data_IF_071963353596
#
_entry.id   IF_071963353596
#
_cell.length_a   1.000
_cell.length_b   1.000
_cell.length_c   1.000
_cell.angle_alpha   90.00
_cell.angle_beta   90.00
_cell.angle_gamma   90.00
#
_symmetry.space_group_name_H-M   'P 1'
#
loop_
_entity.id
_entity.type
_entity.pdbx_description
1 polymer ?
#
# COMPACT_ATOMS: atom_id res chain seq x y z
N UNK A 1 -9.63 -5.10 -19.01
CA UNK A 1 -9.46 -4.82 -17.69
C UNK A 1 -7.95 -4.49 -17.01
N UNK A 2 -8.03 -3.67 -15.90
CA UNK A 2 -6.88 -3.66 -15.28
C UNK A 2 -7.38 -3.78 -13.53
N UNK A 3 -6.13 -4.53 -12.85
CA UNK A 3 -6.22 -4.64 -11.26
C UNK A 3 -5.31 -3.60 -10.67
N UNK A 4 -5.72 -3.02 -9.93
CA UNK A 4 -4.76 -2.76 -8.91
C UNK A 4 -4.55 -2.72 -7.54
N UNK A 5 -3.48 -3.37 -6.83
CA UNK A 5 -2.69 -4.10 -5.32
C UNK A 5 -2.47 -3.34 -4.73
N UNK A 6 -2.94 -2.85 -3.50
CA UNK A 6 -2.91 -1.79 -2.87
C UNK A 6 -2.41 -2.86 -1.47
N UNK A 7 -0.95 -2.01 -0.65
CA UNK A 7 -0.81 -2.37 0.71
C UNK A 7 -1.20 -1.82 1.91
N UNK A 8 -1.13 -2.28 2.89
CA UNK A 8 -1.65 -1.11 4.13
C UNK A 8 -0.99 -1.18 4.98
N UNK A 9 0.35 -1.15 5.69
CA UNK A 9 1.20 -0.38 6.28
C UNK A 9 1.95 0.16 5.03
N UNK A 10 2.18 1.49 6.08
CA UNK A 10 2.57 2.44 5.24
C UNK A 10 2.41 2.96 3.58
N UNK A 11 0.92 2.52 3.17
CA UNK A 11 0.56 2.52 2.39
C UNK A 11 -0.80 3.48 2.50
N UNK A 12 -1.70 2.76 3.04
CA UNK A 12 -2.95 2.79 2.74
C UNK A 12 -3.19 3.07 4.30
N UNK A 13 -2.44 3.38 5.08
CA UNK A 13 -2.16 3.37 6.80
C UNK A 13 -1.12 4.19 6.88
N UNK A 14 -1.42 5.22 7.60
CA UNK A 14 -0.22 5.66 7.85
C UNK A 14 0.95 4.78 9.31
N UNK A 15 2.06 4.85 9.50
CA UNK A 15 2.71 3.63 10.28
C UNK A 15 2.49 4.89 11.71
N UNK A 16 1.68 4.95 12.36
CA UNK A 16 1.94 5.71 13.95
C UNK A 16 1.08 5.16 14.67
N UNK A 17 2.25 4.55 15.62
CA UNK A 17 1.26 3.93 16.93
C UNK A 17 1.91 4.81 18.04
N UNK A 18 0.83 4.53 19.10
CA UNK A 18 1.34 4.36 20.67
C UNK A 18 1.37 3.45 21.59
N UNK A 19 3.39 4.01 21.87
CA UNK A 19 3.66 2.90 22.29
C UNK A 19 4.32 3.47 23.92
N UNK A 20 3.76 3.29 25.03
CA UNK A 20 3.91 3.75 26.42
C UNK A 20 3.64 5.58 26.84
N UNK A 21 2.18 5.53 26.14
CA UNK A 21 1.52 7.01 25.69
C UNK A 21 2.44 8.02 24.59
N UNK A 22 3.45 7.40 24.11
CA UNK A 22 4.33 8.46 23.06
C UNK A 22 3.45 7.89 21.61
N UNK A 23 3.76 9.08 20.70
CA UNK A 23 3.45 8.27 19.48
C UNK A 23 5.05 8.17 18.88
N UNK A 24 4.97 6.63 17.91
CA UNK A 24 6.30 6.30 17.27
C UNK A 24 6.20 6.01 15.67
N UNK A 25 6.84 5.69 14.79
CA UNK A 25 6.58 6.00 13.56
C UNK A 25 7.57 4.15 13.15
N UNK A 26 6.88 3.38 12.80
CA UNK A 26 7.62 1.95 12.95
C UNK A 26 8.07 1.08 13.95
N UNK A 27 8.39 0.02 13.67
CA UNK A 27 8.66 -1.19 15.01
C UNK A 27 9.52 -1.79 14.29
N UNK A 28 10.51 -2.43 14.82
CA UNK A 28 11.19 -3.60 14.85
C UNK A 28 9.73 -4.93 14.63
N UNK A 29 10.41 -5.88 14.10
CA UNK A 29 9.63 -7.21 13.86
C UNK A 29 9.10 -7.71 15.50
N UNK A 30 9.70 -7.76 16.41
CA UNK A 30 9.78 -8.27 18.06
C UNK A 30 8.68 -7.17 18.63
N UNK A 31 9.14 -5.63 18.05
CA UNK A 31 8.15 -4.93 18.69
C UNK A 31 6.65 -4.81 18.02
N UNK A 32 7.08 -5.07 17.06
CA UNK A 32 5.51 -5.13 16.03
C UNK A 32 4.56 -6.07 16.66
N UNK A 33 5.49 -7.37 17.12
CA UNK A 33 4.71 -8.82 17.56
C UNK A 33 3.79 -8.75 18.86
N UNK A 34 4.75 -8.15 19.62
CA UNK A 34 4.55 -7.32 21.07
C UNK A 34 3.37 -6.84 20.90
N UNK A 35 3.27 -5.53 20.21
CA UNK A 35 2.14 -4.44 19.78
C UNK A 35 0.90 -5.50 19.38
N UNK A 36 0.96 -6.51 18.61
CA UNK A 36 -0.60 -6.72 18.45
C UNK A 36 -0.59 -7.48 19.32
N UNK A 37 -0.18 -8.25 19.78
CA UNK A 37 -0.40 -9.28 20.71
C UNK A 37 -1.34 -8.29 22.10
N UNK A 38 -0.70 -7.23 22.73
CA UNK A 38 -1.20 -6.08 23.28
C UNK A 38 -2.71 -5.27 23.10
N UNK A 39 -2.46 -5.02 21.72
CA UNK A 39 -4.07 -4.02 20.96
C UNK A 39 -5.00 -4.98 20.41
N UNK A 40 -4.23 -6.17 20.30
CA UNK A 40 -5.42 -7.08 19.47
C UNK A 40 -6.47 -6.17 18.14
N UNK A 41 -7.68 -6.47 18.07
CA UNK A 41 -8.10 -5.40 16.61
C UNK A 41 -8.08 -4.29 16.93
N UNK A 42 -7.62 -3.58 17.93
CA UNK A 42 -7.06 -2.01 18.19
C UNK A 42 -5.57 -1.86 17.76
N UNK A 43 -4.91 -2.55 17.04
CA UNK A 43 -3.66 -2.65 16.90
C UNK A 43 -3.58 -0.93 15.78
N UNK A 44 -4.30 -0.63 14.63
CA UNK A 44 -4.32 0.27 13.96
C UNK A 44 -5.10 1.14 14.86
N UNK A 45 -6.04 1.53 15.79
CA UNK A 45 -6.67 2.36 16.38
C UNK A 45 -5.96 3.88 16.04
N UNK A 46 -4.34 4.56 16.37
CA UNK A 46 -4.09 5.34 15.76
C UNK A 46 -3.74 5.51 14.75
N UNK A 47 -3.19 4.74 13.75
CA UNK A 47 -2.71 5.32 12.28
C UNK A 47 -3.92 5.58 11.65
N UNK A 48 -3.74 6.52 10.38
CA UNK A 48 -4.44 7.61 9.85
C UNK A 48 -4.90 7.38 8.51
N UNK A 49 -5.30 7.29 7.62
CA UNK A 49 -5.85 7.01 6.12
C UNK A 49 -4.64 8.13 5.62
N UNK A 50 -4.09 7.51 4.75
CA UNK A 50 -3.12 8.06 3.18
C UNK A 50 -4.29 8.57 2.31
N UNK A 51 -4.84 10.14 2.49
CA UNK A 51 -5.79 10.28 1.56
C UNK A 51 -5.49 10.13 0.59
N UNK A 52 -3.90 10.80 -0.01
CA UNK A 52 -3.40 10.83 -1.66
C UNK A 52 -3.57 9.47 -2.12
N UNK A 53 -3.43 8.47 -1.67
CA UNK A 53 -3.67 7.14 -1.97
C UNK A 53 -5.11 6.45 -2.11
N UNK A 54 -5.47 7.22 -1.50
CA UNK A 54 -6.96 7.07 -1.56
C UNK A 54 -7.91 7.68 -2.68
N UNK A 55 -7.51 8.60 -2.70
CA UNK A 55 -7.76 9.47 -4.39
C UNK A 55 -7.46 8.95 -5.25
N UNK A 56 -5.70 9.10 -5.44
CA UNK A 56 -5.52 7.95 -6.68
C UNK A 56 -6.36 6.94 -7.14
N UNK A 57 -6.40 5.46 -6.16
CA UNK A 57 -7.51 4.23 -6.36
C UNK A 57 -8.54 4.66 -6.75
N UNK A 58 -9.14 5.95 -6.36
CA UNK A 58 -10.24 5.86 -6.69
C UNK A 58 -10.77 6.71 -8.00
N UNK A 59 -9.74 7.48 -8.66
CA UNK A 59 -9.50 7.44 -10.11
C UNK A 59 -9.45 6.48 -10.82
N UNK A 60 -8.38 5.73 -10.49
CA UNK A 60 -8.33 4.21 -10.76
C UNK A 60 -9.82 3.61 -11.38
N UNK A 61 -10.69 3.58 -10.37
CA UNK A 61 -11.72 2.28 -10.20
C UNK A 61 -13.01 3.46 -10.84
N UNK A 62 -12.65 4.55 -11.14
CA UNK A 62 -13.62 5.50 -12.01
C UNK A 62 -13.15 5.06 -13.50
N UNK A 63 -12.14 4.89 -13.59
CA UNK A 63 -11.89 4.19 -15.38
C UNK A 63 -12.24 2.89 -15.44
N UNK A 64 -12.67 1.75 -14.18
CA UNK A 64 -13.08 0.60 -13.97
C UNK A 64 -12.13 -0.22 -13.73
N UNK A 65 -11.20 -0.16 -13.32
CA UNK A 65 -9.66 -0.36 -12.64
C UNK A 65 -10.65 -1.70 -11.20
N UNK A 66 -10.29 -2.56 -11.25
CA UNK A 66 -10.76 -3.29 -9.73
C UNK A 66 -9.50 -3.22 -8.96
N UNK A 67 -9.92 -3.00 -8.11
CA UNK A 67 -9.61 -2.37 -6.47
C UNK A 67 -8.75 -3.41 -5.35
N UNK A 68 -7.83 -4.27 -5.04
CA UNK A 68 -7.55 -4.95 -4.26
C UNK A 68 -6.97 -4.54 -2.99
N UNK A 69 -6.68 -4.84 -2.60
CA UNK A 69 -6.14 -4.70 -0.90
C UNK A 69 -4.91 -6.17 -0.77
N UNK A 70 -3.75 -6.08 -1.03
CA UNK A 70 -2.57 -7.15 -0.72
C UNK A 70 -1.87 -6.76 0.01
N UNK A 71 -1.99 -7.01 1.39
CA UNK A 71 -0.98 -7.25 2.36
C UNK A 71 -0.57 -7.87 3.34
N UNK A 72 0.56 -8.13 3.73
CA UNK A 72 1.14 -9.13 4.31
C UNK A 72 0.86 -9.40 6.30
N UNK A 73 0.45 -10.63 6.59
CA UNK A 73 -0.16 -10.36 7.82
C UNK A 73 0.34 -12.07 8.36
N UNK A 74 0.98 -11.52 9.50
CA UNK A 74 1.76 -12.92 10.31
C UNK A 74 0.98 -13.73 11.37
N UNK A 75 -0.87 -12.96 11.73
CA UNK A 75 -1.35 -13.47 12.69
C UNK A 75 -2.83 -13.10 11.84
N UNK A 76 -3.58 -13.75 12.40
CA UNK A 76 -5.01 -13.43 12.57
C UNK A 76 -5.72 -12.52 12.86
N UNK A 77 -5.12 -12.00 13.90
CA UNK A 77 -5.28 -10.88 15.04
C UNK A 77 -5.05 -10.00 13.83
N UNK A 78 -3.61 -9.41 13.42
CA UNK A 78 -3.15 -8.25 12.81
C UNK A 78 -4.11 -8.27 11.30
N UNK A 79 -4.29 -9.49 10.69
CA UNK A 79 -5.28 -9.69 9.79
C UNK A 79 -6.91 -8.40 9.91
N UNK A 80 -7.43 -9.22 11.03
CA UNK A 80 -8.70 -8.44 11.25
C UNK A 80 -7.84 -6.84 12.12
N UNK A 81 -7.66 -6.73 12.63
CA UNK A 81 -7.15 -5.42 12.77
C UNK A 81 -6.68 -4.29 11.89
N UNK A 82 -6.54 -5.23 10.57
CA UNK A 82 -6.21 -4.59 9.16
C UNK A 82 -7.40 -4.29 8.20
N UNK A 83 -8.42 -5.40 8.77
CA UNK A 83 -9.48 -5.43 7.91
C UNK A 83 -10.67 -3.97 8.56
N UNK A 84 -10.59 -3.88 10.30
CA UNK A 84 -11.10 -3.40 11.10
C UNK A 84 -10.83 -1.65 10.59
N UNK A 85 -9.88 -1.70 10.20
CA UNK A 85 -8.80 0.02 9.90
C UNK A 85 -9.31 0.14 8.49
N UNK A 86 -9.72 -0.87 7.61
CA UNK A 86 -10.00 -0.19 5.92
C UNK A 86 -11.52 -0.52 6.01
N UNK A 87 -12.57 -1.07 7.05
CA UNK A 87 -13.80 -0.55 7.79
C UNK A 87 -14.08 0.57 7.57
N UNK A 88 -13.14 1.13 8.41
CA UNK A 88 -13.59 2.16 9.14
C UNK A 88 -13.04 3.72 8.06
N UNK A 89 -12.18 3.59 7.59
CA UNK A 89 -12.08 4.42 6.39
C UNK A 89 -11.87 4.51 5.09
N UNK A 90 -12.19 3.22 4.21
CA UNK A 90 -11.97 2.61 2.76
C UNK A 90 -13.39 1.68 2.88
N UNK A 91 -14.16 1.76 3.65
CA UNK A 91 -15.71 1.42 3.62
C UNK A 91 -16.23 1.42 2.23
N UNK A 92 -16.66 -0.27 1.51
CA UNK A 92 -17.06 -0.16 -0.34
C UNK A 92 -16.04 0.10 -1.20
N UNK A 93 -14.72 0.41 -0.89
CA UNK A 93 -13.77 0.66 -2.09
C UNK A 93 -13.07 0.37 -2.58
N UNK A 94 -12.71 -1.14 -2.03
CA UNK A 94 -12.28 -2.60 -2.82
C UNK A 94 -12.92 -3.15 -2.74
N UNK A 95 -12.69 -4.18 -4.12
CA UNK A 95 -13.51 -5.49 -4.80
C UNK A 95 -13.11 -6.72 -3.87
N UNK A 96 -11.97 -6.71 -3.22
CA UNK A 96 -11.54 -7.48 -1.75
C UNK A 96 -10.54 -7.39 -1.39
N UNK A 97 -10.17 -8.30 -0.18
CA UNK A 97 -8.88 -8.20 0.82
C UNK A 97 -8.05 -9.45 0.71
N UNK A 98 -6.98 -9.33 0.31
CA UNK A 98 -5.91 -10.34 0.42
C UNK A 98 -4.93 -10.29 1.37
N UNK A 99 -4.58 -11.00 2.71
CA UNK A 99 -3.56 -10.77 3.39
C UNK A 99 -2.68 -12.53 3.15
N UNK A 100 -1.53 -12.27 2.56
CA UNK A 100 -0.18 -13.59 2.52
C UNK A 100 0.38 -13.36 4.05
N UNK A 101 0.89 -14.54 4.28
CA UNK A 101 2.13 -14.71 4.68
C UNK A 101 3.62 -13.59 5.12
N UNK A 102 4.08 -13.65 3.80
CA UNK A 102 5.20 -12.81 3.58
C UNK A 102 5.27 -12.53 2.49
N UNK A 103 6.06 -11.12 2.87
CA UNK A 103 6.13 -9.69 1.48
C UNK A 103 6.39 -10.25 0.19
N UNK A 104 7.09 -11.85 0.26
CA UNK A 104 8.00 -12.26 -1.28
C UNK A 104 6.62 -12.79 -1.72
N UNK A 105 5.62 -13.48 -1.30
CA UNK A 105 4.30 -14.05 -1.83
C UNK A 105 3.54 -13.22 -2.48
N UNK A 106 3.62 -11.44 -2.07
CA UNK A 106 2.92 -10.87 -2.47
C UNK A 106 2.93 -11.27 -4.36
N UNK A 107 4.32 -11.09 -5.01
CA UNK A 107 4.30 -11.05 -6.54
C UNK A 107 3.58 -12.43 -7.34
N UNK A 108 3.63 -13.49 -6.61
CA UNK A 108 3.17 -14.83 -6.81
C UNK A 108 1.67 -14.66 -6.72
N UNK A 109 1.48 -13.94 -5.75
CA UNK A 109 -0.62 -13.59 -5.74
C UNK A 109 -1.11 -12.86 -6.72
N UNK A 110 0.11 -11.76 -7.09
CA UNK A 110 -0.94 -10.90 -8.26
C UNK A 110 -0.43 -11.93 -9.20
N UNK A 111 0.28 -12.92 -10.03
CA UNK A 111 0.20 -13.10 -11.44
C UNK A 111 -0.83 -14.73 -11.27
N UNK A 112 -1.10 -15.17 -9.83
CA UNK A 112 -2.14 -16.11 -9.95
C UNK A 112 -3.38 -15.44 -9.97
N UNK A 113 -2.96 -14.20 -9.59
CA UNK A 113 -4.77 -13.80 -9.53
C UNK A 113 -4.82 -12.65 -11.27
N UNK A 114 -4.24 -12.28 -11.92
CA UNK A 114 -3.78 -12.18 -13.05
C UNK A 114 -4.26 -13.15 -13.99
N UNK A 115 -3.74 -14.02 -13.80
CA UNK A 115 -4.21 -15.32 -14.17
C UNK A 115 -6.05 -15.49 -13.97
N UNK A 116 -6.32 -15.93 -12.69
CA UNK A 116 -7.92 -16.27 -12.50
C UNK A 116 -8.95 -14.94 -13.24
N UNK A 117 -8.32 -13.88 -13.06
CA UNK A 117 -9.10 -12.77 -13.72
C UNK A 117 -8.75 -12.64 -15.40
N UNK A 118 -7.52 -13.12 -16.09
CA UNK A 118 -7.78 -13.45 -17.83
C UNK A 118 -7.20 -12.16 -18.11
N UNK A 119 -5.91 -11.75 -17.12
CA UNK A 119 -5.20 -10.45 -18.00
C UNK A 119 -3.87 -10.90 -17.39
N UNK A 120 -3.02 -9.64 -18.42
CA UNK A 120 -1.82 -9.57 -17.93
C UNK A 120 -1.08 -9.07 -17.02
N UNK A 121 0.05 -9.42 -16.45
CA UNK A 121 0.83 -9.06 -15.44
C UNK A 121 0.73 -7.35 -15.75
N UNK A 122 1.03 -7.04 -16.86
CA UNK A 122 1.29 -5.71 -17.44
C UNK A 122 -0.06 -5.03 -17.40
N UNK A 123 -1.47 -5.49 -17.10
CA UNK A 123 -2.22 -5.01 -16.57
C UNK A 123 -2.39 -4.99 -15.40
N UNK A 124 -1.48 -5.37 -14.11
CA UNK A 124 -1.44 -4.95 -12.88
C UNK A 124 -0.75 -4.40 -12.36
N UNK A 125 -1.08 -3.44 -11.49
CA UNK A 125 -0.30 -2.22 -10.27
C UNK A 125 -0.39 -2.87 -9.03
N UNK A 126 0.95 -2.79 -8.30
CA UNK A 126 0.79 -2.62 -7.18
C UNK A 126 1.28 -1.57 -6.72
N UNK A 127 0.74 -0.71 -5.45
CA UNK A 127 0.74 0.22 -4.52
C UNK A 127 1.77 -0.47 -3.25
N UNK A 128 2.97 -0.16 -3.08
CA UNK A 128 3.89 0.02 -2.04
C UNK A 128 4.75 0.82 -1.25
N UNK A 129 4.98 0.74 -0.18
CA UNK A 129 6.38 1.50 0.34
C UNK A 129 7.60 0.88 0.50
N UNK A 130 7.44 -0.63 -0.09
CA UNK A 130 8.87 -1.14 0.39
C UNK A 130 9.24 -1.74 -0.67
N UNK A 131 10.61 -1.01 -1.66
CA UNK A 131 11.29 -1.24 -2.46
C UNK A 131 11.97 -2.36 -2.98
N UNK A 132 12.14 -3.25 -2.30
CA UNK A 132 12.46 -4.47 -2.64
C UNK A 132 10.98 -5.21 -3.15
N UNK A 133 10.35 -5.30 -2.61
CA UNK A 133 8.70 -5.74 -3.13
C UNK A 133 8.44 -4.86 -4.41
N UNK A 134 8.48 -4.25 -4.98
CA UNK A 134 8.45 -2.95 -6.34
C UNK A 134 9.27 -3.89 -6.93
N UNK A 135 10.61 -3.66 -7.00
CA UNK A 135 11.67 -4.50 -7.63
C UNK A 135 11.07 -5.74 -7.88
N UNK A 136 10.66 -6.90 -7.32
CA UNK A 136 10.17 -8.23 -7.50
C UNK A 136 9.21 -8.01 -8.79
N UNK A 137 7.92 -6.77 -8.17
CA UNK A 137 7.17 -6.55 -9.59
C UNK A 137 7.69 -6.31 -10.67
N UNK A 138 8.51 -5.32 -10.94
CA UNK A 138 8.90 -4.88 -12.35
C UNK A 138 9.55 -6.05 -13.09
N UNK A 139 10.22 -6.99 -12.29
CA UNK A 139 10.92 -7.83 -12.86
C UNK A 139 9.97 -8.84 -14.06
N UNK A 140 8.78 -9.41 -12.97
CA UNK A 140 7.35 -9.72 -13.72
C UNK A 140 6.53 -8.70 -14.52
N UNK A 141 6.98 -8.03 -15.14
CA UNK A 141 6.33 -7.04 -15.65
C UNK A 141 4.59 -6.31 -15.13
N UNK A 142 4.81 -6.33 -13.78
CA UNK A 142 3.67 -6.19 -13.19
C UNK A 142 3.94 -4.22 -13.14
N UNK A 143 3.32 -3.69 -13.17
CA UNK A 143 3.54 -1.73 -13.01
C UNK A 143 3.60 -1.62 -11.18
N UNK A 144 4.60 -0.68 -11.11
CA UNK A 144 4.84 -0.51 -10.21
C UNK A 144 4.77 0.65 -9.19
N UNK A 145 4.42 1.32 -8.41
CA UNK A 145 3.96 2.54 -7.80
C UNK A 145 4.82 2.61 -6.80
N UNK A 146 5.49 3.41 -6.01
CA UNK A 146 6.28 3.52 -4.52
C UNK A 146 5.57 4.89 -4.46
N UNK A 147 4.86 4.42 -3.31
CA UNK A 147 3.72 5.74 -2.69
C UNK A 147 4.12 7.30 -2.51
N UNK A 148 5.22 7.54 -2.50
CA UNK A 148 6.41 8.41 -2.57
C UNK A 148 5.99 9.69 -3.88
N UNK A 149 5.66 8.58 -4.71
CA UNK A 149 5.43 9.05 -6.30
C UNK A 149 3.64 9.62 -6.38
N UNK A 150 2.57 8.81 -5.27
CA UNK A 150 1.35 9.71 -4.96
C UNK A 150 1.96 10.40 -4.34
N UNK A 151 2.46 10.37 -3.23
CA UNK A 151 2.32 11.78 -2.23
C UNK A 151 3.24 13.48 -3.23
N UNK A 152 3.97 13.17 -4.04
CA UNK A 152 4.74 13.87 -4.57
C UNK A 152 3.78 14.21 -5.70
N UNK A 153 2.72 13.77 -6.27
CA UNK A 153 2.37 14.08 -7.48
C UNK A 153 1.73 15.33 -7.53
N UNK A 154 1.13 15.82 -6.08
CA UNK A 154 0.31 17.34 -5.63
C UNK A 154 1.23 18.37 -5.64
N UNK A 155 2.94 17.94 -5.46
CA UNK A 155 3.66 18.69 -5.81
C UNK A 155 4.60 19.33 -6.74
N UNK A 156 4.04 18.34 -8.44
CA UNK A 156 4.41 18.86 -9.42
C UNK A 156 4.05 19.93 -9.75
N UNK A 157 3.28 21.08 -9.27
CA UNK A 157 2.81 22.35 -9.80
C UNK A 157 3.69 23.26 -9.66
N UNK A 158 4.50 24.13 -9.88
CA UNK A 158 5.16 25.21 -10.19
C UNK A 158 6.28 25.16 -9.48
N UNK A 159 6.19 24.92 -8.10
CA UNK A 159 7.79 25.13 -7.22
C UNK A 159 8.44 24.06 -8.05
N UNK A 160 8.17 22.93 -8.10
CA UNK A 160 9.92 21.84 -8.73
C UNK A 160 9.44 21.82 -10.05
N UNK A 161 8.93 22.58 -10.83
CA UNK A 161 9.25 23.10 -12.64
C UNK A 161 10.20 24.09 -12.46
N UNK A 162 10.29 24.94 -11.74
CA UNK A 162 11.39 26.30 -11.99
C UNK A 162 12.75 25.61 -11.10
N UNK A 163 13.14 24.70 -10.88
CA UNK A 163 14.13 24.25 -10.74
C UNK A 163 14.56 22.81 -11.76
N UNK A 164 14.65 23.19 -12.77
CA UNK A 164 15.16 22.93 -13.97
C UNK A 164 16.94 23.58 -13.78
N UNK A 165 17.85 22.71 -13.50
CA UNK A 165 19.08 22.65 -13.79
C UNK A 165 18.83 23.24 -14.86
N UNK A 166 19.51 24.47 -15.14
CA UNK A 166 20.27 25.27 -16.20
C UNK A 166 21.61 24.81 -16.26
N UNK A 167 21.68 23.83 -17.22
CA UNK A 167 23.11 23.23 -17.04
C UNK A 167 23.70 24.53 -17.25
N UNK A 168 25.00 24.44 -17.05
CA UNK A 168 26.19 24.98 -16.99
C UNK A 168 26.43 24.70 -18.72
N UNK A 169 26.63 25.37 -19.91
CA UNK A 169 27.15 25.54 -20.56
C UNK A 169 28.56 26.06 -20.79
N UNK A 170 29.30 25.32 -20.88
CA UNK A 170 30.65 26.10 -20.89
C UNK A 170 31.63 24.55 -21.70
#
# INVERSE_FOLDING_TARGET
MQAMFIDVDGTLSSPCYKVNGKFQIGMSDVQWADYCSKHGEDTYEWCRPVMQVKEYAMKAKEKGTKLYVLTTSGTKIETAAKRRFLDRYYAGMFDDIYAVEHDDDKVRFILEKAAELGIEPSDCELVEDTYRILLQTVTEGIKSTHITTILTAGYSGEAYGSARCQGQSD
#
